data_IF_164931811728
#
_entry.id   IF_164931811728
#
_cell.length_a   1.000
_cell.length_b   1.000
_cell.length_c   1.000
_cell.angle_alpha   90.00
_cell.angle_beta   90.00
_cell.angle_gamma   90.00
#
_symmetry.space_group_name_H-M   'P 1'
#
loop_
_entity.id
_entity.type
_entity.pdbx_description
1 polymer ?
#
# COMPACT_ATOMS: atom_id res chain seq x y z
N UNK A 1 -20.50 11.45 44.47
CA UNK A 1 -21.73 12.67 44.63
C UNK A 1 -20.70 13.89 44.96
N UNK A 2 -20.15 14.84 43.68
CA UNK A 2 -19.59 16.32 44.69
C UNK A 2 -19.36 17.14 43.29
N UNK A 3 -20.45 17.50 42.44
CA UNK A 3 -20.48 18.46 41.40
C UNK A 3 -19.57 19.62 41.87
N UNK A 4 -18.50 20.27 40.73
CA UNK A 4 -17.73 21.49 40.18
C UNK A 4 -18.16 21.21 38.82
N UNK A 5 -18.85 21.93 38.42
CA UNK A 5 -19.29 22.61 37.25
C UNK A 5 -18.03 24.07 36.67
N UNK A 6 -17.95 24.39 35.48
CA UNK A 6 -17.12 25.37 34.95
C UNK A 6 -17.45 25.02 33.35
N UNK A 7 -18.37 26.20 32.61
CA UNK A 7 -18.34 26.89 31.80
C UNK A 7 -17.84 28.24 31.33
N UNK A 8 -16.76 28.59 30.64
CA UNK A 8 -17.32 29.53 29.78
C UNK A 8 -17.89 29.68 28.29
N UNK A 9 -18.65 30.34 27.82
CA UNK A 9 -19.11 30.29 26.72
C UNK A 9 -18.07 32.28 26.36
N UNK A 10 -17.95 32.82 25.15
CA UNK A 10 -18.55 32.57 23.96
C UNK A 10 -17.55 33.62 23.07
N UNK A 11 -17.85 33.53 21.58
CA UNK A 11 -17.94 34.26 20.40
C UNK A 11 -16.46 35.12 20.01
N UNK A 12 -16.33 35.28 18.65
CA UNK A 12 -16.56 34.88 17.39
C UNK A 12 -15.31 35.28 16.26
N UNK A 13 -16.24 35.15 15.03
CA UNK A 13 -15.87 35.82 13.35
C UNK A 13 -14.83 35.18 12.43
N UNK A 14 -15.08 35.52 11.80
CA UNK A 14 -15.14 35.87 10.52
C UNK A 14 -14.52 34.71 9.04
N UNK A 15 -15.20 34.41 8.55
CA UNK A 15 -15.08 34.41 6.95
C UNK A 15 -14.24 35.30 5.97
N UNK A 16 -13.41 34.72 5.50
CA UNK A 16 -12.72 35.03 3.95
C UNK A 16 -12.71 34.08 2.76
N UNK A 17 -13.57 34.09 1.89
CA UNK A 17 -13.45 33.66 0.54
C UNK A 17 -12.30 34.56 -0.41
N UNK A 18 -11.39 34.00 -0.73
CA UNK A 18 -10.84 35.22 -2.08
C UNK A 18 -10.59 33.94 -3.19
N UNK A 19 -11.40 33.90 -4.30
CA UNK A 19 -10.75 33.18 -5.88
C UNK A 19 -10.49 34.94 -6.51
N UNK A 20 -9.15 34.48 -7.37
CA UNK A 20 -8.68 35.62 -7.82
C UNK A 20 -8.77 35.06 -9.53
N UNK A 21 -9.94 35.61 -10.35
CA UNK A 21 -9.68 35.33 -11.77
C UNK A 21 -8.77 36.78 -12.12
N UNK A 22 -8.15 36.12 -13.24
CA UNK A 22 -7.32 37.37 -14.19
C UNK A 22 -7.46 36.88 -15.61
N UNK A 23 -8.43 38.25 -16.16
CA UNK A 23 -8.93 37.68 -17.64
C UNK A 23 -8.22 39.12 -18.12
N UNK A 24 -8.04 38.83 -19.47
CA UNK A 24 -7.66 40.04 -20.59
C UNK A 24 -6.87 40.91 -20.40
N UNK A 25 -5.89 41.00 -21.48
CA UNK A 25 -5.42 42.51 -22.36
C UNK A 25 -4.67 41.89 -23.49
N UNK A 26 -5.25 42.19 -24.90
CA UNK A 26 -4.42 41.99 -25.81
C UNK A 26 -4.20 43.64 -26.33
N UNK A 27 -3.65 43.77 -27.16
CA UNK A 27 -3.42 44.53 -28.50
C UNK A 27 -3.37 44.44 -29.57
N UNK A 28 -4.01 44.36 -30.47
CA UNK A 28 -3.93 44.76 -31.91
C UNK A 28 -3.28 45.86 -33.08
N UNK A 29 -1.88 45.64 -33.54
CA UNK A 29 -2.30 47.03 -34.44
C UNK A 29 -1.57 46.10 -36.02
N UNK A 30 -2.21 46.82 -37.30
CA UNK A 30 -2.11 46.50 -38.21
C UNK A 30 -0.96 46.54 -39.32
N UNK A 31 -0.73 45.82 -39.97
CA UNK A 31 -0.85 46.05 -41.63
C UNK A 31 0.48 46.82 -41.97
N UNK A 32 1.16 46.40 -42.93
CA UNK A 32 1.93 46.60 -44.63
C UNK A 32 2.87 45.42 -45.21
N UNK A 33 2.41 45.42 -46.70
CA UNK A 33 3.19 44.50 -47.41
C UNK A 33 4.37 44.78 -47.24
N UNK A 34 5.20 43.38 -47.69
CA UNK A 34 5.97 43.25 -49.19
C UNK A 34 5.84 42.00 -49.64
N UNK A 35 6.36 41.81 -50.43
CA UNK A 35 6.14 40.49 -51.80
C UNK A 35 7.57 40.27 -52.18
N UNK A 36 8.04 39.06 -52.16
CA UNK A 36 9.06 38.57 -53.33
C UNK A 36 10.57 38.19 -52.52
N UNK A 37 10.82 37.42 -52.25
CA UNK A 37 12.58 36.45 -52.92
C UNK A 37 11.98 35.21 -53.13
N UNK A 38 12.21 33.98 -53.17
CA UNK A 38 12.85 32.77 -53.45
C UNK A 38 14.48 33.19 -53.90
N UNK A 39 15.14 32.13 -53.68
CA UNK A 39 15.33 30.93 -53.29
C UNK A 39 16.08 30.19 -52.12
N UNK A 40 15.99 29.20 -51.69
CA UNK A 40 17.11 28.45 -51.75
C UNK A 40 17.04 27.00 -50.74
N UNK A 41 17.04 25.78 -51.23
CA UNK A 41 17.11 24.51 -50.95
C UNK A 41 18.50 24.60 -49.64
N UNK A 42 18.07 24.49 -48.23
CA UNK A 42 19.31 23.55 -47.76
C UNK A 42 18.27 22.47 -46.47
N UNK A 43 18.92 21.55 -47.23
CA UNK A 43 17.70 19.98 -46.58
C UNK A 43 18.66 19.76 -45.35
N UNK A 44 18.53 20.42 -43.97
CA UNK A 44 18.56 19.93 -42.77
C UNK A 44 17.85 18.57 -42.35
N UNK A 45 18.11 17.38 -42.96
CA UNK A 45 16.97 16.21 -42.67
C UNK A 45 17.60 15.39 -41.12
N UNK A 46 17.18 16.65 -40.02
CA UNK A 46 17.24 15.91 -38.98
C UNK A 46 16.24 14.75 -38.69
N UNK A 47 16.80 13.49 -38.66
CA UNK A 47 16.41 12.02 -38.12
C UNK A 47 15.72 12.65 -37.29
N UNK A 48 14.39 12.38 -37.02
CA UNK A 48 13.61 11.60 -35.87
C UNK A 48 13.31 10.68 -36.01
N UNK A 49 14.48 9.72 -34.62
CA UNK A 49 14.48 8.51 -34.51
C UNK A 49 14.56 8.25 -33.12
N UNK A 50 13.82 7.65 -32.59
CA UNK A 50 14.02 6.97 -31.27
C UNK A 50 13.62 7.87 -29.96
N UNK A 51 11.90 8.27 -29.83
CA UNK A 51 11.09 8.57 -28.76
C UNK A 51 10.50 7.72 -28.21
N UNK A 52 9.34 6.85 -29.23
CA UNK A 52 8.11 5.77 -28.94
C UNK A 52 8.58 4.81 -28.42
N UNK A 53 9.34 4.23 -28.61
CA UNK A 53 9.75 2.69 -27.58
C UNK A 53 10.13 3.02 -26.14
N UNK A 54 10.44 3.71 -25.83
CA UNK A 54 11.47 3.78 -24.29
C UNK A 54 9.96 3.47 -23.59
N UNK A 55 9.44 4.81 -23.93
CA UNK A 55 7.82 4.94 -22.96
C UNK A 55 6.55 3.27 -22.83
N UNK A 56 6.76 2.85 -24.13
CA UNK A 56 6.28 1.83 -24.55
C UNK A 56 6.76 0.40 -23.57
N UNK A 57 7.99 0.89 -23.65
CA UNK A 57 9.04 -0.47 -23.06
C UNK A 57 8.63 -0.22 -21.71
N UNK A 58 8.88 0.78 -21.06
CA UNK A 58 8.62 1.22 -19.40
C UNK A 58 7.34 0.81 -19.02
N UNK A 59 5.94 1.39 -20.43
CA UNK A 59 4.76 1.08 -19.37
C UNK A 59 4.90 -0.91 -19.27
N UNK A 60 5.33 -1.13 -20.21
CA UNK A 60 5.27 -2.96 -20.25
C UNK A 60 5.66 -3.45 -19.17
N UNK A 61 7.11 -3.08 -19.03
CA UNK A 61 8.13 -3.21 -17.53
C UNK A 61 7.11 -3.19 -16.10
N UNK A 62 6.33 -2.10 -16.18
CA UNK A 62 5.38 -1.26 -14.93
C UNK A 62 4.24 -2.61 -14.72
N UNK A 63 3.95 -2.86 -15.77
CA UNK A 63 2.56 -3.39 -15.81
C UNK A 63 2.88 -5.16 -15.64
N UNK A 64 4.10 -5.91 -16.21
CA UNK A 64 4.42 -7.14 -15.61
C UNK A 64 4.67 -7.12 -14.16
N UNK A 65 5.59 -5.97 -13.98
CA UNK A 65 5.99 -6.18 -12.66
C UNK A 65 5.06 -6.34 -11.65
N UNK A 66 3.70 -5.45 -11.96
CA UNK A 66 2.38 -5.20 -10.95
C UNK A 66 2.08 -6.52 -11.41
N UNK A 67 1.75 -7.22 -12.37
CA UNK A 67 0.78 -8.25 -12.92
C UNK A 67 1.81 -9.68 -11.90
N UNK A 68 3.49 -9.55 -11.38
CA UNK A 68 3.68 -10.58 -11.05
C UNK A 68 3.41 -10.22 -9.50
N UNK A 69 3.63 -9.07 -8.98
CA UNK A 69 3.69 -9.15 -7.40
C UNK A 69 2.11 -9.00 -6.82
N UNK A 70 1.02 -8.69 -7.84
CA UNK A 70 -0.27 -9.33 -7.68
C UNK A 70 -0.07 -10.91 -7.42
N UNK A 71 0.42 -11.69 -8.28
CA UNK A 71 0.32 -12.74 -8.68
C UNK A 71 0.84 -13.65 -7.33
N UNK A 72 1.89 -12.89 -7.16
CA UNK A 72 2.84 -13.99 -5.66
C UNK A 72 1.90 -13.25 -4.70
N UNK A 73 1.01 -12.68 -4.44
CA UNK A 73 -0.07 -12.28 -3.31
C UNK A 73 -1.57 -13.26 -3.52
N UNK A 74 -2.01 -13.94 -4.68
CA UNK A 74 -2.71 -14.73 -4.97
C UNK A 74 -1.86 -16.15 -4.36
N UNK A 75 -0.92 -16.44 -4.80
CA UNK A 75 -0.15 -17.60 -4.87
C UNK A 75 0.31 -17.89 -2.99
N UNK A 76 0.27 -16.37 -1.94
CA UNK A 76 0.71 -16.21 -0.81
C UNK A 76 -0.82 -16.76 -0.40
N UNK A 77 -1.96 -16.70 -0.37
CA UNK A 77 -2.98 -16.79 -0.13
C UNK A 77 -3.92 -17.98 -0.53
N UNK A 78 -3.66 -18.81 -1.43
CA UNK A 78 -4.07 -20.09 -2.38
C UNK A 78 -4.87 -20.90 -1.47
N UNK A 79 -4.29 -21.16 -0.39
CA UNK A 79 -5.03 -22.34 0.69
C UNK A 79 -6.36 -21.80 0.82
N UNK A 80 -6.16 -20.20 1.93
CA UNK A 80 -6.98 -19.43 2.27
C UNK A 80 -8.56 -19.47 1.27
N UNK A 81 -7.94 -18.60 0.32
CA UNK A 81 -8.79 -18.47 -1.24
C UNK A 81 -9.61 -19.90 -1.29
N UNK A 82 -8.70 -21.48 -1.47
CA UNK A 82 -9.22 -22.24 -1.49
C UNK A 82 -10.67 -22.94 -0.35
N UNK A 83 -10.29 -22.81 0.74
CA UNK A 83 -11.21 -22.80 2.04
C UNK A 83 -12.17 -21.65 1.74
N UNK A 84 -12.20 -20.49 1.68
CA UNK A 84 -13.32 -19.39 1.43
C UNK A 84 -14.20 -20.21 0.20
N UNK A 85 -13.68 -20.80 -0.84
CA UNK A 85 -14.79 -20.91 -2.45
C UNK A 85 -15.68 -21.26 -2.24
N UNK A 86 -16.16 -22.16 -0.44
CA UNK A 86 -17.32 -22.72 -0.48
C UNK A 86 -18.47 -22.13 -0.31
N UNK A 87 -17.97 -20.53 0.03
CA UNK A 87 -18.65 -19.40 0.19
C UNK A 87 -19.75 -19.27 -1.00
N UNK A 88 -19.09 -19.74 -2.32
CA UNK A 88 -19.48 -19.41 -3.63
C UNK A 88 -20.55 -20.55 -3.65
N UNK A 89 -20.33 -21.59 -3.36
CA UNK A 89 -21.38 -22.93 -3.26
C UNK A 89 -22.51 -22.82 -2.51
N UNK A 90 -22.44 -22.13 -1.49
CA UNK A 90 -23.59 -21.57 -0.04
C UNK A 90 -24.39 -20.67 -0.65
N UNK A 91 -23.70 -19.50 -1.76
CA UNK A 91 -24.75 -18.49 -2.12
C UNK A 91 -25.35 -18.40 -3.40
N UNK A 92 -25.31 -19.96 -4.13
CA UNK A 92 -25.68 -20.08 -5.12
C UNK A 92 -27.03 -20.67 -5.24
N UNK A 93 -27.64 -21.26 -4.10
CA UNK A 93 -28.90 -21.35 -3.82
C UNK A 93 -29.34 -20.87 -2.41
N UNK A 94 -29.34 -19.52 -2.30
CA UNK A 94 -29.74 -18.42 -1.44
C UNK A 94 -30.66 -18.19 -1.95
N UNK A 95 -31.54 -17.78 -0.93
CA UNK A 95 -33.04 -17.34 -0.72
C UNK A 95 -33.07 -16.54 0.28
N UNK A 96 -34.39 -15.58 0.45
CA UNK A 96 -34.86 -15.07 1.64
C UNK A 96 -34.98 -15.93 3.15
N UNK A 97 -35.67 -17.28 2.72
CA UNK A 97 -36.22 -18.40 3.72
C UNK A 97 -34.67 -18.71 4.59
N UNK A 98 -33.72 -19.26 3.16
CA UNK A 98 -32.82 -19.89 3.73
C UNK A 98 -31.25 -18.54 4.36
N UNK A 99 -32.17 -17.72 4.69
CA UNK A 99 -30.82 -16.33 4.48
C UNK A 99 -30.03 -16.37 6.07
N UNK A 100 -30.81 -17.13 7.19
CA UNK A 100 -30.45 -17.68 8.84
C UNK A 100 -29.40 -18.85 8.41
N UNK A 101 -29.81 -19.73 7.71
CA UNK A 101 -28.89 -20.83 8.01
C UNK A 101 -27.59 -20.64 6.56
N UNK A 102 -27.53 -19.99 5.59
CA UNK A 102 -26.53 -19.61 5.45
C UNK A 102 -25.73 -18.25 5.39
N UNK A 103 -26.16 -17.86 6.43
CA UNK A 103 -25.52 -17.07 7.21
C UNK A 103 -24.71 -17.62 8.41
N UNK A 104 -25.02 -18.98 8.69
CA UNK A 104 -24.68 -19.31 9.67
C UNK A 104 -23.48 -20.18 9.21
N UNK A 105 -23.82 -20.83 8.29
CA UNK A 105 -22.40 -21.65 7.37
C UNK A 105 -21.38 -21.25 6.72
N UNK A 106 -21.52 -19.48 6.37
CA UNK A 106 -20.90 -18.10 5.78
C UNK A 106 -20.01 -18.03 7.43
N UNK A 107 -20.27 -17.67 8.78
CA UNK A 107 -19.77 -17.74 9.78
C UNK A 107 -18.68 -18.63 10.07
N UNK A 108 -18.93 -19.82 9.87
CA UNK A 108 -17.94 -21.13 10.19
C UNK A 108 -17.30 -21.27 9.05
N UNK A 109 -17.26 -20.45 7.73
CA UNK A 109 -16.75 -20.47 6.72
C UNK A 109 -15.49 -19.35 7.41
N UNK A 110 -15.77 -18.27 7.65
CA UNK A 110 -15.11 -17.29 7.83
C UNK A 110 -13.79 -17.61 9.73
N UNK A 111 -14.65 -18.33 10.01
CA UNK A 111 -13.85 -18.97 11.17
C UNK A 111 -12.29 -19.64 10.96
N UNK A 112 -13.12 -20.72 10.42
CA UNK A 112 -12.19 -21.39 9.28
C UNK A 112 -10.90 -21.40 8.60
N UNK A 113 -11.42 -19.92 8.02
CA UNK A 113 -10.18 -19.06 7.63
C UNK A 113 -9.75 -18.03 8.29
N UNK A 114 -9.71 -18.29 9.50
CA UNK A 114 -8.78 -17.58 10.37
C UNK A 114 -9.30 -16.22 10.67
N UNK A 115 -10.62 -15.67 10.48
CA UNK A 115 -11.27 -14.81 10.60
C UNK A 115 -11.52 -14.67 12.43
N UNK A 116 -11.12 -13.75 12.77
CA UNK A 116 -11.67 -13.50 14.23
C UNK A 116 -13.06 -13.72 15.25
N UNK A 117 -13.57 -14.12 15.82
CA UNK A 117 -14.74 -13.82 16.10
C UNK A 117 -15.70 -12.53 16.19
N UNK A 118 -14.70 -11.57 16.33
CA UNK A 118 -15.47 -10.40 16.56
C UNK A 118 -15.62 -9.89 15.37
N UNK A 119 -14.69 -9.82 14.41
CA UNK A 119 -14.72 -9.59 12.96
C UNK A 119 -15.72 -10.13 11.94
N UNK A 120 -15.74 -11.54 12.49
CA UNK A 120 -17.30 -12.53 11.55
C UNK A 120 -18.36 -12.25 12.36
N UNK A 121 -18.71 -12.10 13.90
CA UNK A 121 -19.83 -11.50 13.88
C UNK A 121 -20.29 -10.12 13.11
N UNK A 122 -19.36 -9.18 13.22
CA UNK A 122 -19.87 -7.99 12.44
C UNK A 122 -19.86 -7.41 11.22
N UNK A 123 -19.20 -8.70 10.59
CA UNK A 123 -19.63 -9.33 8.61
C UNK A 123 -20.84 -9.59 8.87
N UNK A 124 -21.26 -10.71 9.44
CA UNK A 124 -22.70 -11.62 9.29
C UNK A 124 -23.65 -10.70 9.42
N UNK A 125 -23.57 -10.31 10.98
CA UNK A 125 -24.65 -9.52 10.90
C UNK A 125 -25.04 -8.03 10.17
N UNK A 126 -23.73 -7.54 9.59
CA UNK A 126 -23.61 -6.56 8.57
C UNK A 126 -24.61 -7.10 7.02
N UNK A 127 -24.63 -8.37 6.81
CA UNK A 127 -24.92 -8.92 6.11
C UNK A 127 -26.02 -9.04 6.15
N UNK A 128 -26.91 -9.52 6.86
CA UNK A 128 -28.26 -9.67 7.28
C UNK A 128 -29.05 -8.52 7.49
N UNK A 129 -28.49 -7.63 8.12
CA UNK A 129 -29.26 -6.48 8.17
C UNK A 129 -29.68 -5.73 6.91
N UNK A 130 -28.50 -5.73 5.72
CA UNK A 130 -28.76 -5.51 4.68
C UNK A 130 -29.59 -6.36 3.47
N UNK A 131 -29.48 -7.78 3.63
CA UNK A 131 -30.41 -8.65 3.43
C UNK A 131 -31.94 -8.15 3.99
N UNK A 132 -32.42 -8.04 4.98
CA UNK A 132 -33.35 -8.07 5.11
C UNK A 132 -34.18 -6.35 5.39
N UNK A 133 -33.20 -5.27 5.19
CA UNK A 133 -33.51 -3.95 4.64
C UNK A 133 -33.63 -4.27 2.74
N UNK A 134 -33.51 -5.13 2.41
CA UNK A 134 -33.90 -5.59 0.69
C UNK A 134 -32.78 -5.15 -0.26
N UNK A 135 -31.69 -4.46 0.87
CA UNK A 135 -30.72 -3.60 -0.35
C UNK A 135 -29.73 -5.03 -0.92
N UNK A 136 -29.66 -6.86 -0.36
CA UNK A 136 -28.66 -7.43 -1.13
C UNK A 136 -30.29 -8.20 -1.57
N UNK A 137 -29.98 -8.75 -3.16
CA UNK A 137 -30.82 -9.18 -3.37
C UNK A 137 -30.63 -10.53 -4.66
N UNK A 138 -29.30 -11.02 -4.17
CA UNK A 138 -29.18 -11.93 -4.79
C UNK A 138 -27.42 -12.39 -4.30
N UNK A 139 -27.04 -13.80 -4.74
CA UNK A 139 -25.92 -14.42 -4.22
C UNK A 139 -24.90 -13.64 -4.23
N UNK A 140 -24.76 -13.20 -6.04
CA UNK A 140 -23.75 -12.22 -6.07
C UNK A 140 -23.49 -10.97 -5.23
N UNK A 141 -24.72 -10.08 -5.25
CA UNK A 141 -24.46 -9.20 -4.33
C UNK A 141 -23.79 -9.25 -2.94
N UNK A 142 -24.26 -10.32 -2.50
CA UNK A 142 -23.74 -10.89 -0.90
C UNK A 142 -22.63 -10.95 -1.19
N UNK A 143 -21.85 -11.56 -1.93
CA UNK A 143 -20.48 -12.16 -2.24
C UNK A 143 -19.90 -10.39 -2.23
N UNK A 144 -20.20 -9.49 -3.44
CA UNK A 144 -19.69 -8.25 -3.23
C UNK A 144 -19.52 -7.35 -1.85
N UNK A 145 -20.86 -7.61 -1.26
CA UNK A 145 -21.12 -7.13 0.02
C UNK A 145 -19.97 -7.63 1.32
N UNK A 146 -19.70 -9.21 0.91
CA UNK A 146 -18.89 -9.57 2.35
C UNK A 146 -17.46 -8.97 1.65
N UNK A 147 -17.23 -9.02 0.76
CA UNK A 147 -15.61 -8.16 -0.19
C UNK A 147 -15.49 -6.94 0.69
N UNK A 148 -16.74 -5.73 0.24
CA UNK A 148 -16.74 -4.51 0.78
C UNK A 148 -16.60 -4.36 1.96
N UNK A 149 -17.45 -5.66 3.26
CA UNK A 149 -16.95 -5.25 4.38
C UNK A 149 -15.86 -5.64 4.83
N UNK A 150 -15.37 -6.71 4.02
CA UNK A 150 -13.84 -7.02 4.61
C UNK A 150 -12.81 -5.79 4.22
N UNK A 151 -12.82 -5.69 2.91
CA UNK A 151 -12.18 -4.06 2.47
C UNK A 151 -12.25 -2.82 3.55
N UNK A 152 -13.78 -2.79 3.80
CA UNK A 152 -13.52 -1.51 4.70
C UNK A 152 -13.37 -1.72 6.00
N UNK A 153 -13.01 -3.13 6.81
CA UNK A 153 -12.07 -3.28 7.99
C UNK A 153 -10.87 -2.95 7.85
N UNK A 154 -9.97 -3.15 6.66
CA UNK A 154 -8.87 -3.08 6.04
C UNK A 154 -8.20 -1.94 6.08
N UNK A 155 -9.12 -0.90 5.62
CA UNK A 155 -9.22 1.11 5.34
C UNK A 155 -9.23 1.80 6.14
N UNK A 156 -10.63 1.36 7.21
CA UNK A 156 -11.52 2.32 7.96
C UNK A 156 -10.23 2.96 8.82
N UNK A 157 -9.40 2.39 9.36
CA UNK A 157 -8.31 2.84 10.35
C UNK A 157 -7.68 3.82 10.00
N UNK A 158 -7.50 4.27 8.91
CA UNK A 158 -6.77 5.43 8.50
C UNK A 158 -4.95 5.49 8.14
N UNK A 159 -4.71 3.79 8.10
CA UNK A 159 -3.69 3.46 8.68
C UNK A 159 -2.77 3.62 7.03
N UNK A 160 -2.23 4.69 6.61
CA UNK A 160 -1.16 4.45 5.80
C UNK A 160 -0.16 3.33 5.41
N UNK A 161 -0.65 2.60 4.64
CA UNK A 161 -0.17 1.19 4.45
C UNK A 161 1.45 1.56 3.96
N UNK A 162 1.85 2.92 3.70
CA UNK A 162 3.30 3.51 3.14
C UNK A 162 4.52 3.44 4.56
N UNK A 163 5.04 3.31 4.42
CA UNK A 163 6.59 3.81 5.55
C UNK A 163 6.83 4.96 5.56
N UNK A 164 5.93 5.64 6.31
CA UNK A 164 6.42 7.43 6.99
C UNK A 164 7.39 8.25 7.18
N UNK A 165 8.39 8.19 6.50
CA UNK A 165 9.58 8.02 6.71
C UNK A 165 10.08 10.23 7.06
N UNK A 166 8.73 10.65 6.10
CA UNK A 166 9.20 12.24 6.05
C UNK A 166 10.32 12.68 5.48
N UNK A 167 10.36 13.99 5.65
CA UNK A 167 11.41 14.59 4.95
C UNK A 167 12.60 15.03 5.91
N UNK A 168 12.65 14.94 6.87
CA UNK A 168 14.39 15.01 7.58
C UNK A 168 14.80 13.52 7.84
N UNK A 169 15.84 13.91 7.83
CA UNK A 169 17.11 12.92 7.81
C UNK A 169 17.88 13.31 8.82
N UNK A 170 18.23 11.87 10.02
CA UNK A 170 18.14 10.46 8.83
C UNK A 170 16.45 10.18 9.53
N UNK A 171 15.80 9.49 8.66
CA UNK A 171 14.42 8.78 9.19
C UNK A 171 15.33 7.18 9.76
N UNK A 172 14.56 6.98 11.11
CA UNK A 172 14.83 5.82 11.99
C UNK A 172 13.50 4.59 12.12
N UNK A 173 13.78 3.67 11.66
CA UNK A 173 12.95 2.43 11.64
C UNK A 173 13.17 1.06 12.39
N UNK A 174 12.94 1.02 13.76
CA UNK A 174 12.75 0.02 14.68
C UNK A 174 11.61 -1.21 14.25
N UNK A 175 12.58 -2.65 13.96
CA UNK A 175 11.99 -3.37 13.75
C UNK A 175 11.94 -4.29 15.20
N UNK A 176 10.71 -4.90 15.12
CA UNK A 176 10.09 -5.83 16.58
C UNK A 176 9.47 -6.27 16.67
N UNK A 177 9.63 -7.77 17.78
CA UNK A 177 8.92 -8.69 17.52
C UNK A 177 8.85 -10.34 18.76
N UNK A 178 8.66 -10.88 18.80
CA UNK A 178 8.84 -12.01 19.28
C UNK A 178 10.50 -13.38 18.65
N UNK A 179 10.71 -13.90 18.86
CA UNK A 179 11.79 -15.11 18.21
C UNK A 179 10.42 -16.13 17.52
N UNK A 180 11.33 -16.57 16.04
CA UNK A 180 10.55 -16.88 14.93
C UNK A 180 9.95 -15.90 13.81
N UNK A 181 9.71 -15.11 14.54
CA UNK A 181 8.78 -14.18 13.57
C UNK A 181 9.68 -13.36 12.42
N UNK A 182 10.60 -13.70 12.17
CA UNK A 182 11.45 -13.25 10.64
C UNK A 182 12.10 -12.01 10.84
N UNK A 183 12.08 -11.40 12.05
CA UNK A 183 12.50 -10.15 12.15
C UNK A 183 13.98 -9.50 11.11
N UNK A 184 14.97 -10.03 11.66
CA UNK A 184 16.16 -9.69 11.06
C UNK A 184 15.98 -10.37 9.13
N UNK A 185 15.65 -11.09 8.91
CA UNK A 185 15.06 -11.51 7.71
C UNK A 185 14.17 -10.48 6.81
N UNK A 186 13.06 -9.59 7.46
CA UNK A 186 12.37 -8.72 7.33
C UNK A 186 12.92 -7.90 7.51
N UNK A 187 14.13 -6.92 7.99
CA UNK A 187 14.51 -5.98 7.98
C UNK A 187 15.59 -6.26 6.73
N UNK A 188 16.18 -7.13 6.42
CA UNK A 188 17.14 -7.04 5.31
C UNK A 188 16.48 -7.17 4.15
N UNK A 189 15.09 -7.69 3.53
CA UNK A 189 14.47 -7.37 2.56
C UNK A 189 13.70 -6.21 2.41
N UNK A 190 13.49 -5.08 3.95
CA UNK A 190 13.36 -3.71 4.14
C UNK A 190 14.20 -3.11 3.11
N UNK A 191 15.73 -3.41 3.48
CA UNK A 191 16.68 -2.49 3.60
C UNK A 191 17.15 -2.87 1.75
N UNK A 192 17.15 -3.91 1.15
CA UNK A 192 17.33 -4.69 0.04
C UNK A 192 16.01 -3.52 -0.83
N UNK A 193 14.85 -3.75 -0.54
CA UNK A 193 13.87 -2.33 -1.00
C UNK A 193 13.97 -0.81 -1.44
N UNK A 194 14.42 -0.40 -0.26
CA UNK A 194 15.02 0.74 0.10
C UNK A 194 15.71 1.45 -0.31
N UNK A 195 17.05 0.29 -0.63
CA UNK A 195 18.29 0.40 -1.25
C UNK A 195 18.02 0.55 -3.17
N UNK A 196 17.11 -0.27 -3.27
CA UNK A 196 16.70 -0.86 -4.72
C UNK A 196 15.63 0.68 -4.78
N UNK A 197 15.53 1.38 -4.11
CA UNK A 197 14.82 2.71 -4.09
C UNK A 197 15.44 4.05 -4.38
N UNK A 198 16.94 3.73 -4.20
CA UNK A 198 17.99 4.85 -4.02
C UNK A 198 18.00 5.34 -2.69
N UNK A 199 17.83 4.67 -1.89
CA UNK A 199 17.85 5.29 -0.35
C UNK A 199 19.29 5.03 0.24
N UNK A 200 20.09 5.84 0.49
CA UNK A 200 21.12 5.40 1.89
C UNK A 200 20.64 4.94 2.77
N UNK A 201 21.17 3.58 3.44
CA UNK A 201 20.79 2.53 4.41
C UNK A 201 22.29 2.24 5.51
N UNK A 202 22.05 2.48 6.78
CA UNK A 202 22.52 2.02 7.62
C UNK A 202 21.52 1.12 8.36
N UNK A 203 22.48 0.08 8.50
CA UNK A 203 21.76 -1.26 9.53
C UNK A 203 22.74 -1.09 11.00
N UNK A 204 21.87 -0.94 11.93
CA UNK A 204 22.18 -0.95 13.39
C UNK A 204 21.79 -2.51 13.89
N UNK A 205 22.21 -3.61 14.05
CA UNK A 205 22.56 -4.73 15.03
C UNK A 205 22.52 -4.63 16.26
N UNK A 206 20.84 -4.46 16.79
CA UNK A 206 20.25 -3.89 17.86
C UNK A 206 19.53 -5.43 18.79
N UNK A 207 19.73 -6.66 18.27
CA UNK A 207 19.65 -7.84 18.43
C UNK A 207 20.63 -8.34 19.07
N UNK A 208 21.17 -7.94 20.45
CA UNK A 208 21.95 -8.54 21.20
C UNK A 208 21.94 -9.42 22.17
N UNK A 209 20.32 -10.13 21.98
CA UNK A 209 20.46 -11.06 23.32
C UNK A 209 20.59 -12.20 22.24
N UNK A 210 20.26 -12.65 21.15
CA UNK A 210 20.42 -13.59 19.97
C UNK A 210 21.96 -13.38 19.28
N UNK A 211 22.65 -14.12 19.46
CA UNK A 211 24.02 -14.21 19.40
C UNK A 211 23.89 -14.66 17.92
N UNK A 212 23.03 -15.34 17.23
CA UNK A 212 23.26 -15.57 15.75
C UNK A 212 22.52 -14.28 15.21
N UNK A 213 22.08 -13.67 15.13
CA UNK A 213 21.02 -12.37 14.99
C UNK A 213 22.23 -11.08 14.04
N UNK A 214 22.84 -11.00 15.10
CA UNK A 214 23.99 -9.92 14.31
C UNK A 214 24.95 -10.65 13.16
N UNK A 215 25.22 -11.70 13.20
CA UNK A 215 25.72 -12.41 11.79
C UNK A 215 24.82 -12.40 10.74
N UNK A 216 23.66 -12.76 11.39
CA UNK A 216 22.67 -12.80 10.06
C UNK A 216 22.40 -11.41 9.49
N UNK A 217 22.42 -10.75 10.10
CA UNK A 217 22.45 -8.91 9.79
C UNK A 217 23.48 -8.90 9.14
N UNK A 218 24.67 -8.92 9.48
CA UNK A 218 26.18 -8.25 8.76
C UNK A 218 26.13 -8.99 7.31
N UNK A 219 25.58 -10.80 7.27
CA UNK A 219 25.43 -11.53 5.84
C UNK A 219 24.22 -10.56 5.14
N UNK A 220 23.24 -9.75 5.89
CA UNK A 220 22.12 -8.73 4.47
C UNK A 220 23.06 -7.40 4.61
N UNK A 221 23.31 -7.14 5.01
CA UNK A 221 24.44 -5.89 4.74
C UNK A 221 25.41 -6.22 4.03
N UNK A 222 25.75 -7.05 3.92
CA UNK A 222 27.32 -7.54 2.56
C UNK A 222 26.14 -7.87 1.07
N UNK A 223 25.00 -8.43 1.48
CA UNK A 223 24.19 -8.99 0.42
C UNK A 223 23.01 -7.62 -0.18
N UNK A 224 23.49 -6.63 0.42
CA UNK A 224 22.55 -5.25 0.24
C UNK A 224 23.60 -4.44 -0.24
N UNK A 225 24.78 -4.42 0.19
CA UNK A 225 25.42 -3.36 0.05
C UNK A 225 25.64 -2.69 0.98
N UNK A 226 24.65 -2.55 1.99
CA UNK A 226 24.51 -1.89 3.22
C UNK A 226 25.85 -1.17 4.20
N UNK A 227 25.80 -0.10 4.93
CA UNK A 227 26.83 -0.42 6.02
C UNK A 227 26.31 -0.78 7.32
N UNK A 228 26.99 -1.46 8.39
CA UNK A 228 26.32 -1.88 9.91
C UNK A 228 26.81 -1.34 10.77
N UNK A 229 26.41 -1.39 11.92
CA UNK A 229 26.94 -0.87 12.95
C UNK A 229 26.69 -2.53 13.71
N UNK A 230 27.76 -2.84 14.63
CA UNK A 230 27.83 -3.85 15.30
C UNK A 230 28.15 -3.47 16.96
N UNK A 231 27.37 -4.29 18.07
CA UNK A 231 27.73 -3.81 19.21
C UNK A 231 29.09 -3.99 19.58
N UNK A 232 30.02 -3.43 20.28
CA UNK A 232 31.43 -3.77 20.75
C UNK A 232 31.16 -5.16 22.05
N UNK A 233 31.33 -6.20 21.42
CA UNK A 233 31.72 -7.25 22.21
C UNK A 233 31.95 -8.91 21.44
N UNK A 234 31.77 -8.51 20.01
CA UNK A 234 31.17 -10.07 19.58
C UNK A 234 32.79 -9.68 18.27
N UNK A 235 33.44 -8.55 18.03
CA UNK A 235 34.37 -8.58 17.24
C UNK A 235 35.86 -8.81 17.82
N UNK A 236 35.74 -9.93 18.87
CA UNK A 236 37.25 -10.63 19.03
C UNK A 236 37.69 -11.87 18.12
N UNK A 237 36.70 -11.95 17.36
CA UNK A 237 37.07 -12.85 16.15
C UNK A 237 37.18 -12.53 14.56
N UNK A 238 38.11 -13.09 14.19
CA UNK A 238 38.12 -12.64 12.97
C UNK A 238 38.76 -11.80 12.00
N UNK A 239 39.96 -11.34 12.31
CA UNK A 239 40.99 -10.71 11.68
C UNK A 239 41.85 -12.04 11.62
N UNK A 240 41.34 -12.49 10.53
CA UNK A 240 42.60 -13.81 10.18
C UNK A 240 42.68 -13.21 8.46
N UNK A 241 43.85 -12.71 8.21
CA UNK A 241 44.30 -12.36 7.01
C UNK A 241 43.92 -12.61 5.70
N UNK A 242 44.17 -11.53 4.96
CA UNK A 242 45.32 -11.11 4.10
C UNK A 242 45.25 -9.39 3.96
#
# INVERSE_FOLDING_TARGET
MAMASATPTRLPLISKHTSFYLTNCLPQTRFSHCTAIRPATNRFKCSAGGQTGFFTRLGRLIKEKAKSDVEKIFSGFSKTRDNLAVIDELLLYWNLADTDKVLDELEEALLVSDFGPRITIKIVESLRDDILAGKLKSGPDIKDALKNSVLDLLTKKGNKTELQLGYRKPAVVLIVGVNGGGKTTSLGKLAYRLKNEGAKILMAAGDTFRAAASDQLEIWAERTGCEIVVAEGEKAKASSGR
#
